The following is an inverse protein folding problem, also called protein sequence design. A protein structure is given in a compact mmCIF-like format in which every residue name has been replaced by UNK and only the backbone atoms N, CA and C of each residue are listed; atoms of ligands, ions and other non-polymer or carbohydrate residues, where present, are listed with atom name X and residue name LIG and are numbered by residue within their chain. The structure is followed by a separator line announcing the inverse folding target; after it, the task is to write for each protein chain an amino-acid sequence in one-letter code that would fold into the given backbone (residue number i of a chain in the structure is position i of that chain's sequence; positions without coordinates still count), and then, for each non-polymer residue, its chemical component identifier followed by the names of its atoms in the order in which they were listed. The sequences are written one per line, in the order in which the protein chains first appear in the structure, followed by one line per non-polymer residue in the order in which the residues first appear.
data_IF_496936508538
#
_entry.id   IF_496936508538
#
_cell.length_a   1.000
_cell.length_b   1.000
_cell.length_c   1.000
_cell.angle_alpha   90.00
_cell.angle_beta   90.00
_cell.angle_gamma   90.00
#
_symmetry.space_group_name_H-M   'P 1'
#
loop_
_entity.id
_entity.type
_entity.pdbx_description
1 polymer ?
#
# COMPACT_ATOMS: atom_id res chain seq x y z
N UNK A 1 -0.59 -3.36 -19.81
CA UNK A 1 0.52 -4.52 -20.30
C UNK A 1 -0.52 -4.72 -21.52
N UNK A 2 0.84 -5.38 -22.21
CA UNK A 2 -0.18 -6.19 -23.58
C UNK A 2 -0.60 -7.57 -23.44
N UNK A 3 -1.04 -7.71 -24.51
CA UNK A 3 -2.45 -9.13 -23.90
C UNK A 3 -1.55 -10.78 -23.86
N UNK A 4 0.12 -10.74 -23.19
CA UNK A 4 1.12 -11.26 -22.43
C UNK A 4 0.43 -11.39 -21.38
N UNK A 5 0.07 -10.46 -20.74
CA UNK A 5 0.40 -9.99 -19.11
C UNK A 5 -1.14 -9.56 -18.73
N UNK A 6 -2.02 -10.29 -19.42
CA UNK A 6 -3.83 -10.44 -18.73
C UNK A 6 -4.15 -10.95 -17.34
N UNK A 7 -3.78 -12.07 -17.09
CA UNK A 7 -3.65 -12.87 -15.78
C UNK A 7 -2.73 -12.08 -14.84
N UNK A 8 -1.52 -11.48 -15.54
CA UNK A 8 -0.90 -11.05 -14.12
C UNK A 8 -2.06 -9.67 -13.95
N UNK A 9 -2.26 -8.77 -14.83
CA UNK A 9 -2.97 -7.39 -14.63
C UNK A 9 -4.13 -7.70 -13.82
N UNK A 10 -4.61 -9.04 -13.48
CA UNK A 10 -5.96 -9.45 -13.07
C UNK A 10 -6.13 -9.44 -11.82
N UNK A 11 -4.76 -10.06 -11.70
CA UNK A 11 -4.57 -10.10 -10.25
C UNK A 11 -4.19 -9.21 -9.31
N UNK A 12 -3.39 -8.51 -10.19
CA UNK A 12 -3.41 -7.18 -9.57
C UNK A 12 -4.01 -6.07 -9.31
N UNK A 13 -5.43 -6.13 -10.01
CA UNK A 13 -5.85 -5.05 -10.11
C UNK A 13 -7.44 -5.59 -9.08
N UNK A 14 -7.42 -6.99 -8.68
CA UNK A 14 -8.41 -7.85 -7.51
C UNK A 14 -7.17 -7.23 -6.52
N UNK A 15 -6.46 -7.34 -6.40
CA UNK A 15 -5.79 -7.00 -5.21
C UNK A 15 -5.57 -6.01 -4.72
N UNK A 16 -5.54 -4.89 -5.61
CA UNK A 16 -5.53 -3.35 -5.39
C UNK A 16 -7.03 -3.10 -5.42
N UNK A 17 -8.48 -3.60 -5.78
CA UNK A 17 -9.58 -3.67 -5.08
C UNK A 17 -9.74 -3.83 -3.56
N UNK A 18 -9.54 -4.93 -3.06
CA UNK A 18 -9.32 -5.82 -2.43
C UNK A 18 -8.72 -4.84 -1.02
N UNK A 19 -7.20 -3.68 -1.31
CA UNK A 19 -6.80 -3.12 -0.44
C UNK A 19 -7.23 -1.87 0.11
N UNK A 20 -7.99 -1.26 -1.41
CA UNK A 20 -8.93 -0.06 -1.75
C UNK A 20 -10.08 -0.12 -0.21
N UNK A 21 -10.29 -1.68 -0.64
CA UNK A 21 -11.92 -1.77 0.29
C UNK A 21 -11.08 -2.07 2.09
N UNK A 22 -9.81 -2.07 2.32
CA UNK A 22 -9.58 -2.47 3.26
C UNK A 22 -9.09 -1.12 4.15
N UNK A 23 -8.81 -0.25 3.30
CA UNK A 23 -7.80 1.36 3.43
C UNK A 23 -9.38 2.21 3.68
N UNK A 24 -10.00 1.92 3.17
CA UNK A 24 -11.47 2.62 3.81
C UNK A 24 -12.27 2.13 4.94
N UNK A 25 -11.83 0.32 4.93
CA UNK A 25 -12.40 0.16 6.57
C UNK A 25 -11.25 0.64 7.93
N UNK A 26 -10.14 1.13 7.53
CA UNK A 26 -8.90 1.52 8.38
C UNK A 26 -9.22 2.41 8.61
N UNK A 27 -9.76 3.70 7.43
CA UNK A 27 -9.92 5.05 7.86
C UNK A 27 -11.42 5.48 8.56
N UNK A 28 -12.37 4.60 8.35
CA UNK A 28 -13.50 4.54 9.07
C UNK A 28 -12.93 4.01 11.03
N UNK A 29 -12.81 2.87 11.10
CA UNK A 29 -11.71 2.67 12.70
C UNK A 29 -10.85 4.01 13.09
N UNK A 30 -10.16 4.57 12.16
CA UNK A 30 -9.72 6.03 12.95
C UNK A 30 -10.30 6.77 12.92
N UNK A 31 -11.32 7.42 11.99
CA UNK A 31 -12.26 8.10 12.46
C UNK A 31 -13.11 8.17 13.71
N UNK A 32 -13.67 6.97 14.40
CA UNK A 32 -14.19 6.46 15.57
C UNK A 32 -12.73 6.55 16.62
N UNK A 33 -11.97 5.92 16.20
CA UNK A 33 -10.63 6.44 17.33
C UNK A 33 -10.20 7.63 17.80
N UNK A 34 -10.55 8.56 17.19
CA UNK A 34 -10.40 9.86 17.09
C UNK A 34 -11.39 10.78 17.84
N UNK A 35 -12.66 9.95 17.87
CA UNK A 35 -13.81 10.95 18.47
C UNK A 35 -14.47 11.78 17.32
N UNK A 36 -14.21 11.58 15.89
CA UNK A 36 -15.06 12.22 14.61
C UNK A 36 -16.11 11.32 14.41
N UNK A 37 -16.97 11.80 13.09
CA UNK A 37 -18.16 11.11 12.88
C UNK A 37 -17.23 9.54 12.44
N UNK A 38 -17.91 8.23 12.13
CA UNK A 38 -17.16 7.29 11.50
C UNK A 38 -16.74 7.30 10.24
N UNK A 39 -17.57 7.53 9.24
CA UNK A 39 -17.33 7.76 7.75
C UNK A 39 -16.49 8.79 7.80
N UNK A 40 -16.43 10.17 8.57
CA UNK A 40 -15.38 11.38 8.35
C UNK A 40 -14.75 10.85 6.99
N UNK A 41 -13.39 10.54 7.63
CA UNK A 41 -12.70 10.31 6.59
C UNK A 41 -12.69 8.92 5.26
N UNK A 42 -13.79 8.00 5.56
CA UNK A 42 -13.92 7.10 4.50
C UNK A 42 -14.84 8.02 3.30
N UNK A 43 -15.44 9.08 3.74
CA UNK A 43 -16.29 9.81 2.68
C UNK A 43 -15.05 10.70 1.97
N UNK A 44 -13.95 11.68 3.26
CA UNK A 44 -13.24 12.06 1.97
C UNK A 44 -12.22 11.56 1.40
N UNK A 45 -11.31 10.55 1.26
CA UNK A 45 -11.16 9.16 0.84
C UNK A 45 -11.71 8.20 -0.17
N UNK A 46 -13.13 8.74 -0.60
CA UNK A 46 -13.75 7.80 -1.13
C UNK A 46 -13.61 7.75 -2.79
N UNK A 47 -13.70 8.73 -3.35
CA UNK A 47 -12.58 8.72 -5.12
C UNK A 47 -11.27 8.87 -4.69
N UNK A 48 -10.64 8.60 -4.14
CA UNK A 48 -9.07 8.55 -3.85
C UNK A 48 -8.25 8.32 -4.57
N UNK A 49 -7.09 8.24 -5.30
CA UNK A 49 -6.12 7.53 -6.32
C UNK A 49 -5.67 6.84 -5.44
N UNK A 50 -5.26 5.34 -5.75
CA UNK A 50 -4.40 4.48 -4.50
C UNK A 50 -3.50 4.08 -5.69
N UNK A 51 -2.08 3.79 -4.97
CA UNK A 51 -1.13 3.23 -6.02
C UNK A 51 -0.87 2.15 -5.55
N UNK A 52 -0.55 1.03 -6.14
CA UNK A 52 0.80 -0.14 -6.10
C UNK A 52 1.62 -0.11 -6.15
N UNK A 53 2.38 -0.45 -5.47
CA UNK A 53 3.93 -0.48 -5.66
C UNK A 53 4.52 -1.72 -5.35
N UNK A 54 5.60 -2.73 -6.13
CA UNK A 54 5.94 -3.91 -6.10
C UNK A 54 7.48 -3.34 -5.79
N UNK A 55 7.82 -3.27 -4.55
CA UNK A 55 9.30 -3.33 -4.31
C UNK A 55 9.86 -4.57 -4.62
N UNK A 56 11.26 -4.53 -5.60
CA UNK A 56 12.23 -6.14 -5.41
C UNK A 56 13.66 -5.45 -4.97
N UNK A 57 13.88 -5.76 -3.67
CA UNK A 57 15.26 -5.84 -3.04
C UNK A 57 15.76 -6.94 -3.56
N UNK A 58 17.07 -7.03 -4.51
CA UNK A 58 18.19 -7.82 -5.23
C UNK A 58 19.12 -8.31 -3.80
N UNK A 59 19.84 -9.62 -3.83
CA UNK A 59 20.30 -9.96 -2.42
C UNK A 59 21.86 -8.69 -2.78
N UNK A 60 22.55 -7.91 -1.90
CA UNK A 60 23.20 -7.28 -1.78
C UNK A 60 24.71 -8.05 -1.22
N UNK A 61 25.73 -7.84 -1.64
CA UNK A 61 27.25 -8.38 -1.55
C UNK A 61 27.75 -7.78 -0.23
N UNK A 62 27.36 -6.58 -0.07
CA UNK A 62 27.41 -4.97 0.76
C UNK A 62 26.65 -4.51 1.52
N UNK A 63 26.15 -5.20 2.36
CA UNK A 63 24.65 -5.07 2.98
C UNK A 63 24.54 -3.51 3.95
N UNK A 64 25.75 -3.98 4.61
CA UNK A 64 26.43 -2.62 5.76
C UNK A 64 26.33 -1.30 5.15
N UNK A 65 26.76 -1.49 3.41
CA UNK A 65 27.22 0.12 2.76
C UNK A 65 26.16 0.38 2.00
N UNK A 66 24.51 -0.46 2.09
CA UNK A 66 23.64 0.07 0.76
C UNK A 66 22.27 0.30 1.53
N UNK A 67 21.03 1.08 1.25
CA UNK A 67 19.57 0.59 1.37
C UNK A 67 19.12 0.65 0.27
N UNK A 68 18.32 -0.06 0.50
CA UNK A 68 17.06 -0.76 -0.27
C UNK A 68 16.21 0.42 -0.48
N UNK A 69 15.85 1.17 0.42
CA UNK A 69 15.05 2.76 0.14
C UNK A 69 15.74 3.49 1.72
N UNK A 70 15.97 4.67 1.57
CA UNK A 70 16.40 5.47 2.32
C UNK A 70 15.53 5.98 3.13
N UNK A 71 15.95 6.46 4.48
CA UNK A 71 14.51 7.33 5.23
C UNK A 71 13.89 8.38 4.46
N UNK A 72 12.53 7.81 4.51
CA UNK A 72 11.46 8.73 3.98
C UNK A 72 10.42 8.77 4.79
N UNK A 73 8.91 10.15 4.64
CA UNK A 73 7.81 9.67 4.94
C UNK A 73 7.22 9.41 3.29
N UNK A 74 6.23 8.90 3.61
CA UNK A 74 5.29 8.30 2.41
C UNK A 74 4.64 9.78 2.39
N UNK A 75 4.40 10.45 1.28
CA UNK A 75 3.12 11.77 0.68
C UNK A 75 1.54 10.63 0.90
N UNK A 76 1.60 9.81 1.06
CA UNK A 76 0.45 9.63 1.31
C UNK A 76 -0.26 9.60 2.73
N UNK A 77 -1.85 9.06 2.19
CA UNK A 77 -2.44 9.67 3.85
C UNK A 77 -2.19 8.05 4.27
N UNK A 78 -2.50 7.17 3.80
CA UNK A 78 -2.03 5.50 4.70
C UNK A 78 -1.40 4.87 3.45
N UNK A 79 -0.51 3.93 3.99
CA UNK A 79 0.43 2.85 3.07
C UNK A 79 -0.15 1.47 4.19
N UNK A 80 -0.49 0.28 3.33
CA UNK A 80 -0.77 -0.71 4.11
C UNK A 80 0.11 -1.37 2.74
N UNK A 81 1.62 -2.54 4.20
CA UNK A 81 2.20 -2.93 3.54
C UNK A 81 2.48 -4.62 3.58
N UNK A 82 2.37 -5.37 2.45
CA UNK A 82 2.79 -6.41 2.75
C UNK A 82 3.76 -7.13 2.55
N UNK A 83 4.65 -7.59 3.07
CA UNK A 83 6.23 -7.82 2.98
C UNK A 83 6.23 -9.21 2.85
N UNK A 84 7.64 -10.46 2.01
CA UNK A 84 7.77 -11.90 2.15
C UNK A 84 8.07 -12.11 3.53
N UNK A 85 8.97 -13.13 3.53
CA UNK A 85 9.71 -13.78 4.48
C UNK A 85 11.05 -12.78 5.09
N UNK A 86 11.50 -12.31 4.16
CA UNK A 86 12.80 -11.41 4.27
C UNK A 86 12.46 -10.28 5.12
N UNK A 87 12.84 -10.00 6.25
CA UNK A 87 13.45 -8.60 6.78
C UNK A 87 13.70 -7.68 5.95
N UNK A 88 13.67 -6.32 6.60
CA UNK A 88 14.58 -5.39 5.96
C UNK A 88 13.54 -3.78 6.12
N UNK A 89 12.27 -4.02 6.68
CA UNK A 89 11.61 -2.59 6.57
C UNK A 89 11.56 -2.90 8.29
#
# INVERSE_FOLDING_TARGET
MGDGYEDFGKVYQEYAEAMNTLSLKIMELLGVSLGVERRHFREFFEDSESILRLNYYPPCKQPELALGTGPHCDPTSLTILHQDQVDGL
#
